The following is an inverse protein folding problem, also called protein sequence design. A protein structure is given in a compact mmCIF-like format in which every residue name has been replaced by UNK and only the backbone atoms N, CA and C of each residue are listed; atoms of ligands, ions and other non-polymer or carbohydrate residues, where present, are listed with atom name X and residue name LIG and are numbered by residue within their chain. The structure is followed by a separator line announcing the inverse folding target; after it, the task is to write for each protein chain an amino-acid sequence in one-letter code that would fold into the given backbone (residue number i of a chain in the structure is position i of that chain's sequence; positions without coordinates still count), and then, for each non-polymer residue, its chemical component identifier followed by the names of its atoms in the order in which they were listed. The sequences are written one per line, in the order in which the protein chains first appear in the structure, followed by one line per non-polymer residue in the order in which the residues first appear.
data_IF_375723653252
#
_entry.id   IF_375723653252
#
_cell.length_a   1.000
_cell.length_b   1.000
_cell.length_c   1.000
_cell.angle_alpha   90.00
_cell.angle_beta   90.00
_cell.angle_gamma   90.00
#
_symmetry.space_group_name_H-M   'P 1'
#
loop_
_entity.id
_entity.type
_entity.pdbx_description
1 polymer ?
#
# COMPACT_ATOMS: atom_id res chain seq x y z
N UNK A 1 -35.00 -19.54 -19.57
CA UNK A 1 -33.62 -19.44 -19.92
C UNK A 1 -32.51 -18.27 -19.86
N UNK A 2 -32.93 -17.25 -20.02
CA UNK A 2 -32.05 -16.45 -19.65
C UNK A 2 -31.98 -15.68 -18.31
N UNK A 3 -32.81 -16.06 -17.75
CA UNK A 3 -32.60 -15.53 -15.67
C UNK A 3 -31.75 -16.38 -15.12
N UNK A 4 -31.67 -17.75 -15.84
CA UNK A 4 -30.68 -19.28 -15.69
C UNK A 4 -29.46 -18.99 -16.15
N UNK A 5 -28.89 -18.70 -17.41
CA UNK A 5 -27.87 -18.29 -17.59
C UNK A 5 -27.18 -17.02 -16.41
N UNK A 6 -27.96 -15.77 -16.47
CA UNK A 6 -27.59 -14.86 -16.02
C UNK A 6 -26.88 -15.33 -14.60
N UNK A 7 -27.76 -16.06 -13.84
CA UNK A 7 -27.88 -16.96 -12.32
C UNK A 7 -26.15 -17.68 -12.49
N UNK A 8 -26.13 -17.94 -13.13
CA UNK A 8 -24.48 -19.38 -13.50
C UNK A 8 -23.55 -18.40 -13.83
N UNK A 9 -23.64 -17.39 -14.72
CA UNK A 9 -22.15 -16.23 -14.90
C UNK A 9 -22.30 -15.38 -13.98
N UNK A 10 -23.15 -14.88 -12.81
CA UNK A 10 -22.65 -14.48 -11.80
C UNK A 10 -22.20 -15.15 -10.53
N UNK A 11 -23.12 -16.65 -10.55
CA UNK A 11 -21.82 -17.67 -9.50
C UNK A 11 -20.52 -17.84 -9.69
N UNK A 12 -20.43 -18.11 -10.85
CA UNK A 12 -18.73 -18.01 -11.52
C UNK A 12 -18.42 -17.23 -11.37
N UNK A 13 -18.67 -15.91 -11.50
CA UNK A 13 -17.64 -14.63 -11.02
C UNK A 13 -17.66 -14.49 -9.41
N UNK A 14 -18.47 -14.87 -8.45
CA UNK A 14 -18.33 -14.86 -6.98
C UNK A 14 -17.43 -15.96 -6.82
N UNK A 15 -17.40 -17.19 -7.22
CA UNK A 15 -16.46 -18.27 -7.21
C UNK A 15 -15.14 -18.12 -7.08
N UNK A 16 -14.94 -17.54 -8.75
CA UNK A 16 -13.14 -16.96 -8.98
C UNK A 16 -13.16 -16.13 -8.29
N UNK A 17 -13.95 -14.85 -7.62
CA UNK A 17 -12.84 -13.88 -7.07
C UNK A 17 -12.79 -14.37 -5.47
N UNK A 18 -13.30 -15.63 -4.89
CA UNK A 18 -13.29 -15.60 -3.52
C UNK A 18 -12.14 -16.79 -3.60
N UNK A 19 -11.65 -17.58 -4.92
CA UNK A 19 -10.39 -18.23 -4.70
C UNK A 19 -9.41 -17.53 -5.10
N UNK A 20 -10.02 -16.13 -5.82
CA UNK A 20 -8.25 -15.00 -5.52
C UNK A 20 -8.06 -14.29 -4.61
N UNK A 21 -9.38 -14.09 -3.46
CA UNK A 21 -9.08 -13.77 -1.90
C UNK A 21 -8.38 -14.66 -1.74
N UNK A 22 -8.82 -16.20 -1.46
CA UNK A 22 -8.32 -17.12 -0.50
C UNK A 22 -6.67 -17.47 -1.46
N UNK A 23 -6.56 -17.11 -2.24
CA UNK A 23 -4.78 -17.26 -3.35
C UNK A 23 -3.78 -16.06 -2.31
N UNK A 24 -4.70 -15.08 -2.37
CA UNK A 24 -3.87 -13.52 -1.76
C UNK A 24 -3.74 -13.71 -0.24
N UNK A 25 -4.88 -14.11 0.56
CA UNK A 25 -4.93 -14.60 2.01
C UNK A 25 -3.54 -15.59 2.51
N UNK A 26 -3.44 -17.11 1.10
CA UNK A 26 -2.39 -17.44 1.40
C UNK A 26 -1.05 -17.12 1.04
N UNK A 27 -0.85 -15.58 0.53
CA UNK A 27 0.40 -15.41 -0.26
C UNK A 27 0.45 -13.84 0.75
N UNK A 28 -0.51 -13.53 1.67
CA UNK A 28 -0.15 -12.47 2.61
C UNK A 28 -0.51 -12.83 4.12
N UNK A 29 1.07 -13.68 3.97
CA UNK A 29 0.64 -14.57 5.79
C UNK A 29 2.00 -13.79 6.35
N UNK A 30 1.77 -12.36 6.72
CA UNK A 30 2.96 -12.14 7.61
C UNK A 30 3.28 -11.74 8.98
N UNK A 31 2.34 -12.57 9.52
CA UNK A 31 2.07 -12.58 11.10
C UNK A 31 1.52 -11.61 11.81
N UNK A 32 0.35 -10.83 10.79
CA UNK A 32 -0.31 -9.47 11.57
C UNK A 32 -1.40 -9.59 10.93
N UNK A 33 -2.19 -10.25 11.00
CA UNK A 33 -3.53 -10.30 10.94
C UNK A 33 -4.18 -8.95 10.05
N UNK A 34 -4.21 -8.01 10.71
CA UNK A 34 -4.40 -6.60 10.37
C UNK A 34 -3.93 -5.95 8.92
N UNK A 35 -2.66 -6.13 8.66
CA UNK A 35 -1.43 -6.41 7.69
C UNK A 35 -2.11 -7.14 6.50
N UNK A 36 -2.11 -8.40 6.71
CA UNK A 36 -2.37 -9.48 5.82
C UNK A 36 -3.94 -9.10 5.30
N UNK A 37 -4.81 -8.07 6.11
CA UNK A 37 -6.46 -7.86 5.58
C UNK A 37 -6.08 -6.78 4.57
N UNK A 38 -5.34 -5.74 4.44
CA UNK A 38 -5.01 -4.49 4.28
C UNK A 38 -4.50 -5.07 3.14
N UNK A 39 -3.20 -5.89 2.83
CA UNK A 39 -2.71 -6.24 1.52
C UNK A 39 -3.24 -7.06 0.72
N UNK A 40 -4.02 -8.29 1.50
CA UNK A 40 -5.23 -8.71 0.47
C UNK A 40 -6.13 -7.61 0.06
N UNK A 41 -6.75 -6.86 0.45
CA UNK A 41 -7.60 -5.75 -0.17
C UNK A 41 -6.66 -4.94 -0.98
N UNK A 42 -5.91 -4.49 -1.25
CA UNK A 42 -4.78 -3.99 -1.89
C UNK A 42 -4.35 -4.36 -3.04
N UNK A 43 -3.88 -5.69 -2.76
CA UNK A 43 -3.62 -6.61 -4.00
C UNK A 43 -3.92 -6.85 -4.97
N UNK A 44 -5.69 -6.92 -4.83
CA UNK A 44 -7.07 -7.40 -5.43
C UNK A 44 -7.34 -5.82 -6.41
N UNK A 45 -7.23 -4.94 -5.76
CA UNK A 45 -6.96 -3.39 -6.39
C UNK A 45 -5.98 -3.43 -7.50
N UNK A 46 -4.35 -3.66 -6.98
CA UNK A 46 -3.32 -3.85 -7.47
C UNK A 46 -3.66 -4.69 -9.08
N UNK A 47 -4.21 -5.93 -9.01
CA UNK A 47 -4.68 -6.75 -10.08
C UNK A 47 -5.34 -6.37 -11.07
N UNK A 48 -6.67 -5.41 -10.40
CA UNK A 48 -7.42 -4.98 -11.62
C UNK A 48 -6.98 -4.05 -12.19
N UNK A 49 -6.20 -3.42 -11.94
CA UNK A 49 -5.26 -1.87 -12.78
C UNK A 49 -3.81 -2.31 -13.27
N UNK A 50 -3.58 -3.52 -13.17
CA UNK A 50 -2.21 -4.01 -13.63
C UNK A 50 -0.97 -3.55 -12.92
N UNK A 51 -1.24 -3.55 -11.86
CA UNK A 51 -0.19 -3.06 -10.77
C UNK A 51 0.73 -4.19 -10.21
N UNK A 52 2.02 -4.64 -10.09
CA UNK A 52 2.30 -5.58 -9.86
C UNK A 52 2.78 -5.09 -8.55
N UNK A 53 2.24 -5.79 -7.06
CA UNK A 53 2.59 -5.62 -5.88
C UNK A 53 3.89 -6.93 -5.25
N UNK A 54 4.46 -6.45 -4.68
CA UNK A 54 6.04 -7.40 -4.11
C UNK A 54 5.55 -7.14 -2.79
N UNK A 55 5.43 -8.05 -1.82
CA UNK A 55 5.82 -7.73 -0.27
C UNK A 55 6.39 -8.76 0.18
N UNK A 56 7.24 -8.22 1.11
CA UNK A 56 8.47 -9.25 1.90
C UNK A 56 8.13 -8.29 3.50
N UNK A 57 7.69 -8.86 3.70
CA UNK A 57 6.80 -8.86 5.63
C UNK A 57 7.38 -9.72 6.51
N UNK A 58 7.70 -8.92 7.48
CA UNK A 58 7.77 -9.59 9.20
C UNK A 58 6.36 -8.94 9.35
N UNK A 59 5.09 -8.97 9.72
CA UNK A 59 4.20 -8.40 10.25
C UNK A 59 4.26 -8.45 11.80
N UNK A 60 4.90 -9.69 12.53
CA UNK A 60 4.85 -9.37 14.00
C UNK A 60 5.92 -7.86 14.69
N UNK A 61 6.53 -7.26 13.67
CA UNK A 61 7.58 -6.19 14.21
C UNK A 61 6.24 -5.25 14.23
N UNK A 62 5.13 -5.43 14.33
CA UNK A 62 4.15 -3.98 14.20
C UNK A 62 3.06 -4.47 15.64
N UNK A 63 3.51 -5.65 15.89
CA UNK A 63 2.64 -6.30 17.14
C UNK A 63 2.18 -5.04 18.13
N UNK A 64 2.95 -4.28 18.48
CA UNK A 64 2.74 -2.82 19.28
C UNK A 64 1.79 -2.03 19.19
N UNK A 65 1.69 -1.97 17.54
CA UNK A 65 0.83 -0.63 17.21
C UNK A 65 -0.20 -0.85 17.15
N UNK A 66 -1.52 0.07 17.49
CA UNK A 66 -2.88 -0.13 17.56
C UNK A 66 -3.14 -0.71 15.74
N UNK A 67 -4.49 -1.90 16.09
CA UNK A 67 -5.02 -2.30 14.76
C UNK A 67 -5.62 -1.17 13.88
N UNK A 68 -6.22 0.23 14.21
CA UNK A 68 -6.45 1.31 13.45
C UNK A 68 -5.30 2.16 12.85
N UNK A 69 -4.29 2.34 13.89
CA UNK A 69 -3.19 2.88 13.23
C UNK A 69 -2.08 2.10 12.27
N UNK A 70 -2.38 0.80 12.04
CA UNK A 70 -1.71 -0.62 11.44
C UNK A 70 -2.59 -0.08 9.91
N UNK A 71 -3.63 -0.15 10.02
CA UNK A 71 -4.69 -0.02 8.92
C UNK A 71 -4.91 1.09 8.06
N UNK A 72 -4.50 2.28 8.97
CA UNK A 72 -4.89 3.68 8.45
C UNK A 72 -3.49 4.22 7.51
N UNK A 73 -1.88 3.38 8.32
CA UNK A 73 -1.21 3.79 7.81
C UNK A 73 -0.50 2.95 6.48
N UNK A 74 -0.82 1.77 6.72
CA UNK A 74 -0.57 0.77 5.35
C UNK A 74 -1.89 1.46 4.16
N UNK A 75 -3.14 1.62 4.72
CA UNK A 75 -4.04 1.88 3.78
C UNK A 75 -3.67 2.98 3.53
N UNK A 76 -3.38 3.81 3.49
CA UNK A 76 -2.93 5.59 3.16
C UNK A 76 -1.94 5.19 2.35
N UNK A 77 -0.77 4.66 2.91
CA UNK A 77 0.32 4.66 1.95
C UNK A 77 0.65 4.02 0.93
N UNK A 78 -0.25 2.66 0.77
CA UNK A 78 -0.56 1.71 -0.32
C UNK A 78 -1.58 2.63 -1.31
N UNK A 79 -2.52 3.33 -1.02
CA UNK A 79 -3.44 4.21 -2.33
C UNK A 79 -2.62 4.77 -2.37
N UNK A 80 -1.85 5.74 -1.57
CA UNK A 80 -0.53 6.71 -2.58
C UNK A 80 0.07 6.04 -3.55
N UNK A 81 0.91 5.10 -3.13
CA UNK A 81 1.56 4.74 -3.67
C UNK A 81 0.71 3.68 -5.75
N UNK A 82 -0.68 3.43 -5.06
CA UNK A 82 -1.48 2.71 -6.42
C UNK A 82 -1.54 3.54 -7.18
N UNK A 83 -2.29 5.53 -6.55
CA UNK A 83 -2.24 5.97 -6.93
C UNK A 83 -1.42 6.80 -8.40
N UNK A 84 -0.28 6.72 -7.68
CA UNK A 84 0.86 7.28 -8.24
C UNK A 84 1.06 6.45 -9.34
N UNK A 85 1.34 5.15 -9.00
CA UNK A 85 1.60 3.70 -10.31
C UNK A 85 0.54 3.94 -11.04
N UNK A 86 -0.62 3.95 -10.95
CA UNK A 86 -2.07 4.10 -12.41
C UNK A 86 -1.98 5.11 -13.03
N UNK A 87 -0.89 6.01 -12.72
CA UNK A 87 -0.71 6.96 -14.01
C UNK A 87 0.18 7.28 -15.00
N UNK A 88 1.09 5.80 -14.78
CA UNK A 88 2.50 5.41 -15.36
C UNK A 88 1.61 4.38 -16.64
N UNK A 89 2.19 4.69 -17.93
CA UNK A 89 1.76 4.22 -19.00
C UNK A 89 2.35 2.88 -19.53
N UNK A 90 3.71 2.88 -18.73
CA UNK A 90 4.39 1.55 -19.01
C UNK A 90 4.20 0.38 -18.18
N UNK A 91 3.42 -1.02 -18.54
CA UNK A 91 3.23 -1.85 -17.90
C UNK A 91 4.58 -2.27 -16.85
N UNK A 92 5.81 -2.23 -17.80
CA UNK A 92 7.01 -2.69 -16.77
C UNK A 92 7.39 -1.85 -15.67
N UNK A 93 7.07 -0.74 -15.74
CA UNK A 93 7.43 0.70 -14.46
C UNK A 93 5.92 0.69 -13.17
N UNK A 94 4.92 -0.39 -13.82
CA UNK A 94 3.86 -0.48 -12.53
C UNK A 94 4.05 -1.24 -11.85
N UNK A 95 4.94 -0.81 -10.37
CA UNK A 95 5.46 -1.59 -9.65
C UNK A 95 5.38 -1.32 -8.48
N UNK A 96 4.78 -1.68 -7.37
CA UNK A 96 4.99 -0.91 -5.66
C UNK A 96 5.30 -2.82 -5.20
N UNK A 97 6.81 -2.00 -4.30
CA UNK A 97 7.31 -3.01 -3.57
C UNK A 97 7.27 -2.61 -1.93
N UNK A 98 6.80 -3.23 -0.93
CA UNK A 98 6.43 -2.90 0.69
C UNK A 98 7.56 -3.46 0.92
N UNK A 99 8.09 -3.88 1.94
CA UNK A 99 8.78 -4.12 3.01
C UNK A 99 8.63 -3.81 4.40
N UNK A 100 8.58 -4.56 5.31
CA UNK A 100 8.31 -4.66 6.92
C UNK A 100 9.46 -5.67 7.62
N UNK A 101 9.82 -5.03 8.29
CA UNK A 101 11.24 -5.68 8.66
C UNK A 101 11.64 -4.94 10.44
N UNK A 102 11.83 -5.63 11.57
CA UNK A 102 12.83 -5.60 12.38
C UNK A 102 14.51 -5.47 12.29
N UNK A 103 14.81 -3.73 12.47
CA UNK A 103 15.95 -3.47 12.24
C UNK A 103 16.30 -2.91 13.41
N UNK A 104 17.69 -3.52 14.12
CA UNK A 104 18.57 -2.98 15.44
C UNK A 104 17.41 -2.44 16.50
N UNK A 105 16.75 -3.19 16.97
CA UNK A 105 15.55 -2.61 17.10
C UNK A 105 14.30 -1.99 16.91
N UNK A 106 14.81 -1.40 15.59
CA UNK A 106 12.89 -1.06 15.19
C UNK A 106 12.36 -1.27 14.23
N UNK A 107 11.51 -1.49 14.12
CA UNK A 107 10.28 -1.70 12.74
C UNK A 107 10.36 -0.54 11.60
N UNK A 108 11.26 -1.31 10.49
CA UNK A 108 11.25 -0.98 9.68
C UNK A 108 10.33 -0.74 8.60
N UNK A 109 9.43 0.01 8.14
CA UNK A 109 8.49 -0.11 7.10
C UNK A 109 8.87 0.87 5.64
N UNK A 110 8.83 0.23 4.53
CA UNK A 110 8.97 0.75 3.17
C UNK A 110 8.47 0.55 2.16
N UNK A 111 7.69 1.49 1.46
CA UNK A 111 6.94 1.30 0.59
C UNK A 111 7.40 1.95 -0.88
N UNK A 112 7.67 1.09 -1.74
CA UNK A 112 8.21 1.87 -2.21
C UNK A 112 7.72 2.23 -3.98
N UNK A 113 7.11 3.24 -4.89
CA UNK A 113 6.58 2.63 -5.93
C UNK A 113 7.48 3.42 -7.30
N UNK A 114 7.32 3.05 -8.81
CA UNK A 114 8.03 3.76 -9.78
C UNK A 114 6.20 5.10 -9.86
N UNK A 115 7.02 5.95 -10.48
CA UNK A 115 6.37 7.27 -10.55
C UNK A 115 7.15 8.01 -11.59
N UNK A 116 6.32 9.03 -12.65
CA UNK A 116 6.53 9.93 -13.52
C UNK A 116 6.32 11.07 -12.84
N UNK A 117 7.44 12.00 -13.33
CA UNK A 117 7.17 13.64 -12.54
C UNK A 117 8.45 13.92 -12.30
N UNK A 118 8.21 15.54 -11.46
CA UNK A 118 9.04 15.68 -10.33
C UNK A 118 8.22 16.45 -9.15
N UNK A 119 8.61 15.60 -8.04
CA UNK A 119 7.44 16.19 -6.50
C UNK A 119 8.71 17.38 -6.33
N UNK A 120 8.09 18.56 -6.15
CA UNK A 120 8.08 19.59 -5.49
C UNK A 120 8.47 19.12 -3.68
N UNK A 121 9.53 19.11 -2.82
CA UNK A 121 9.12 19.17 -1.67
C UNK A 121 9.33 20.63 -0.92
N UNK A 122 8.18 20.66 0.22
CA UNK A 122 8.35 21.99 0.97
C UNK A 122 8.36 21.39 2.54
N UNK A 123 9.52 21.54 2.98
CA UNK A 123 9.62 21.14 4.94
C UNK A 123 9.29 19.77 4.66
N UNK A 124 10.23 18.87 3.56
CA UNK A 124 10.44 17.39 3.74
C UNK A 124 9.19 16.66 3.51
N UNK A 125 8.01 17.26 2.66
CA UNK A 125 7.00 16.77 2.60
C UNK A 125 6.53 17.32 0.92
N UNK A 126 6.43 16.02 -0.12
CA UNK A 126 5.52 16.67 -1.11
C UNK A 126 4.67 17.51 -1.08
N UNK A 127 4.76 18.57 -2.17
CA UNK A 127 3.58 19.73 -2.47
C UNK A 127 2.86 19.16 -3.93
N UNK A 128 1.86 18.84 -3.75
CA UNK A 128 0.92 18.38 -4.17
C UNK A 128 0.04 19.34 -5.30
N UNK A 129 -0.31 19.03 -6.31
CA UNK A 129 -1.07 20.19 -7.70
C UNK A 129 -2.65 20.25 -6.78
N UNK A 130 -3.12 21.46 -6.78
CA UNK A 130 -4.01 22.32 -6.57
C UNK A 130 -5.58 20.90 -6.14
N UNK A 131 -5.46 19.80 -7.41
CA UNK A 131 -7.03 18.56 -7.18
C UNK A 131 -6.01 17.66 -5.91
N UNK A 132 -4.87 17.58 -5.94
CA UNK A 132 -3.76 16.78 -5.13
C UNK A 132 -3.90 16.70 -3.44
N UNK A 133 -4.03 17.98 -2.98
CA UNK A 133 -3.56 18.79 -2.18
C UNK A 133 -4.67 17.97 -0.81
N UNK A 134 -6.08 17.91 -1.14
CA UNK A 134 -6.88 17.08 -0.03
C UNK A 134 -6.98 15.42 -0.12
N UNK A 135 -6.04 15.11 -1.18
CA UNK A 135 -5.70 13.39 -0.98
C UNK A 135 -4.25 13.29 -0.37
N UNK A 136 -3.80 13.42 -1.14
CA UNK A 136 -2.09 13.02 -0.76
C UNK A 136 -1.06 13.67 0.18
N UNK A 137 -1.39 15.02 0.31
CA UNK A 137 -0.87 16.08 1.01
C UNK A 137 -1.69 15.56 2.59
N UNK A 138 -2.53 15.13 2.93
CA UNK A 138 -3.40 14.49 3.89
C UNK A 138 -2.98 12.90 4.40
N UNK A 139 -3.07 12.20 3.35
CA UNK A 139 -2.29 10.88 3.29
C UNK A 139 -1.17 10.72 3.84
N UNK A 140 -0.25 11.45 3.79
CA UNK A 140 1.47 11.83 3.94
C UNK A 140 1.60 12.45 5.30
N UNK A 141 0.73 13.16 5.66
CA UNK A 141 0.45 13.55 6.93
C UNK A 141 0.09 12.98 8.07
N UNK A 142 -0.88 12.32 7.68
CA UNK A 142 -1.70 11.35 8.32
C UNK A 142 -0.40 10.32 8.85
N UNK A 143 0.18 9.74 8.09
CA UNK A 143 1.66 8.40 8.20
C UNK A 143 2.49 9.58 8.75
N UNK A 144 2.49 10.65 8.96
CA UNK A 144 3.90 10.69 9.80
C UNK A 144 3.02 11.17 11.62
N UNK A 145 1.95 11.26 11.44
CA UNK A 145 1.39 11.53 12.63
C UNK A 145 1.08 10.18 13.28
N UNK A 146 0.88 9.34 12.68
CA UNK A 146 0.93 7.88 13.28
C UNK A 146 2.10 7.14 13.83
N UNK A 147 3.23 7.99 12.53
CA UNK A 147 4.91 7.12 13.50
C UNK A 147 5.50 8.01 14.79
N UNK A 148 5.04 9.16 14.73
CA UNK A 148 4.99 10.14 15.56
C UNK A 148 4.45 10.08 16.87
N UNK A 149 3.13 9.25 16.88
CA UNK A 149 2.73 8.43 17.43
C UNK A 149 3.17 7.44 18.50
N UNK A 150 3.73 6.57 17.75
CA UNK A 150 5.19 5.27 18.42
C UNK A 150 6.24 6.30 18.66
N UNK A 151 6.86 7.12 18.71
CA UNK A 151 8.11 7.77 18.93
C UNK A 151 9.27 7.60 17.78
N UNK A 152 8.44 7.23 16.43
CA UNK A 152 8.96 7.16 15.19
C UNK A 152 9.07 8.37 14.06
N UNK A 153 9.74 8.07 12.69
CA UNK A 153 9.65 9.04 11.88
C UNK A 153 9.09 8.41 10.58
N UNK A 154 8.51 9.40 9.98
CA UNK A 154 8.37 8.75 8.41
C UNK A 154 9.15 9.97 7.59
N UNK A 155 9.48 9.58 6.73
CA UNK A 155 10.53 10.43 5.78
C UNK A 155 10.24 9.87 3.87
N UNK A 156 10.37 10.68 3.35
CA UNK A 156 9.99 10.47 1.55
C UNK A 156 11.21 11.19 0.97
N UNK A 157 11.59 9.98 -0.34
CA UNK A 157 12.84 10.07 -0.93
C UNK A 157 12.44 9.82 -2.48
N UNK A 158 12.86 10.51 -3.32
CA UNK A 158 12.68 10.27 -5.13
C UNK A 158 13.87 10.24 -5.32
N UNK A 159 14.61 8.97 -6.54
CA UNK A 159 15.32 8.91 -7.41
C UNK A 159 15.11 7.81 -8.18
N UNK A 160 15.82 8.73 -9.19
CA UNK A 160 15.68 7.79 -10.55
C UNK A 160 13.89 7.07 -10.66
N UNK A 161 13.29 7.76 -10.90
CA UNK A 161 12.27 7.63 -11.33
C UNK A 161 10.78 6.41 -10.04
N UNK A 162 12.13 6.53 -8.39
CA UNK A 162 11.23 6.00 -7.80
C UNK A 162 10.56 6.97 -6.40
N UNK A 163 9.66 6.60 -6.03
CA UNK A 163 9.45 7.34 -5.30
C UNK A 163 9.13 6.55 -3.55
N UNK A 164 9.59 6.77 -2.20
CA UNK A 164 10.29 5.66 -1.64
C UNK A 164 9.50 6.40 -0.17
N UNK A 165 8.55 5.81 0.76
CA UNK A 165 8.27 6.22 1.97
C UNK A 165 9.24 5.32 2.86
N UNK A 166 9.49 5.87 3.65
CA UNK A 166 10.28 4.85 4.85
C UNK A 166 10.10 5.22 6.13
N UNK A 167 9.33 4.79 6.98
CA UNK A 167 8.69 4.56 8.33
C UNK A 167 9.58 3.61 9.17
N UNK A 168 10.35 4.67 10.31
CA UNK A 168 10.96 3.68 11.27
C UNK A 168 10.61 4.22 13.16
N UNK A 169 10.12 3.04 13.59
CA UNK A 169 9.59 3.41 14.63
C UNK A 169 10.08 2.03 15.63
N UNK A 170 10.79 3.04 17.28
CA UNK A 170 11.99 2.68 17.90
C UNK A 170 10.84 0.90 18.83
#
# INVERSE_FOLDING_TARGET
MLRAESGEKRNAVLDNMEQEIKAYEAQNDTGNKVLDTVLTGKSLTCRTKNIQLTCVADGTALDFMDVMDISNLFGNALDNAIESTDKIADPERRLIHLSVARQKGFAAIRIENCFDGELKFEKGLPVTTKKDVLYHGFGVKSIQNAAAKYGGTATITTREGWFELRVLIP
#
